data_IF_142190154953
#
_entry.id   IF_142190154953
#
_cell.length_a   1.000
_cell.length_b   1.000
_cell.length_c   1.000
_cell.angle_alpha   90.00
_cell.angle_beta   90.00
_cell.angle_gamma   90.00
#
_symmetry.space_group_name_H-M   'P 1'
#
loop_
_entity.id
_entity.type
_entity.pdbx_description
1 polymer ?
#
# COMPACT_ATOMS: atom_id res chain seq x y z
N UNK A 1 13.54 -5.07 -43.37
CA UNK A 1 12.19 -4.51 -43.15
C UNK A 1 11.25 -5.54 -43.34
N UNK A 2 11.26 -6.53 -44.10
CA UNK A 2 10.38 -7.95 -43.72
C UNK A 2 10.42 -8.09 -42.61
N UNK A 3 11.71 -8.68 -41.84
CA UNK A 3 12.13 -9.36 -40.66
C UNK A 3 11.46 -8.41 -39.64
N UNK A 4 10.95 -7.22 -39.21
CA UNK A 4 10.40 -6.58 -38.59
C UNK A 4 8.65 -6.42 -38.27
N UNK A 5 7.79 -7.12 -39.46
CA UNK A 5 6.48 -7.39 -39.55
C UNK A 5 5.87 -8.13 -38.66
N UNK A 6 6.30 -9.32 -38.26
CA UNK A 6 6.04 -10.08 -37.02
C UNK A 6 5.64 -9.25 -35.88
N UNK A 7 6.75 -8.47 -35.18
CA UNK A 7 6.73 -7.11 -34.54
C UNK A 7 6.20 -5.89 -34.19
N UNK A 8 5.75 -5.59 -35.37
CA UNK A 8 5.10 -4.49 -35.60
C UNK A 8 3.52 -4.85 -35.78
N UNK A 9 3.28 -6.49 -35.83
CA UNK A 9 1.56 -6.41 -35.57
C UNK A 9 1.39 -6.90 -34.56
N UNK A 10 1.95 -7.20 -33.96
CA UNK A 10 2.18 -7.37 -32.46
C UNK A 10 2.01 -5.96 -31.27
N UNK A 11 2.84 -5.60 -32.22
CA UNK A 11 2.33 -4.03 -31.54
C UNK A 11 1.40 -3.61 -31.77
N UNK A 12 0.84 -3.58 -32.78
CA UNK A 12 -0.65 -2.74 -33.51
C UNK A 12 -1.36 -3.42 -33.04
N UNK A 13 -1.36 -5.19 -32.31
CA UNK A 13 -2.83 -5.92 -31.60
C UNK A 13 -2.76 -5.11 -30.64
N UNK A 14 -1.38 -4.82 -29.63
CA UNK A 14 -1.28 -4.40 -28.23
C UNK A 14 -2.41 -2.93 -28.07
N UNK A 15 -1.61 -2.02 -29.23
CA UNK A 15 -2.26 -0.58 -29.42
C UNK A 15 -3.95 -0.88 -29.23
N UNK A 16 -4.33 -1.66 -30.22
CA UNK A 16 -5.38 -1.96 -30.90
C UNK A 16 -6.58 -2.27 -29.78
N UNK A 17 -5.80 -3.09 -28.52
CA UNK A 17 -6.56 -3.96 -27.54
C UNK A 17 -6.66 -2.46 -26.28
N UNK A 18 -5.45 -1.99 -26.32
CA UNK A 18 -5.77 -0.75 -25.22
C UNK A 18 -6.14 0.48 -25.79
N UNK A 19 -6.56 0.88 -26.97
CA UNK A 19 -7.63 1.83 -27.30
C UNK A 19 -9.13 0.95 -27.05
N UNK A 20 -9.16 -0.02 -27.33
CA UNK A 20 -10.41 -0.78 -26.78
C UNK A 20 -11.00 -0.91 -25.71
N UNK A 21 -9.99 -0.95 -24.37
CA UNK A 21 -9.90 -0.94 -22.90
C UNK A 21 -10.32 0.39 -22.98
N UNK A 22 -9.42 1.50 -23.55
CA UNK A 22 -9.66 2.92 -22.90
C UNK A 22 -10.96 3.51 -23.58
N UNK A 23 -11.17 3.06 -24.51
CA UNK A 23 -13.09 3.33 -25.04
C UNK A 23 -13.80 2.76 -24.17
N UNK A 24 -13.74 1.19 -23.28
CA UNK A 24 -14.95 0.95 -22.15
C UNK A 24 -14.82 1.46 -21.00
N UNK A 25 -13.46 2.17 -21.02
CA UNK A 25 -13.77 3.01 -19.22
C UNK A 25 -14.10 4.00 -19.50
N UNK A 26 -14.00 4.66 -20.65
CA UNK A 26 -14.37 6.28 -21.10
C UNK A 26 -15.82 5.95 -21.19
N UNK A 27 -16.49 4.63 -21.18
CA UNK A 27 -18.14 4.71 -21.63
C UNK A 27 -18.56 5.05 -20.44
N UNK A 28 -17.69 3.91 -19.15
CA UNK A 28 -17.91 3.77 -18.06
C UNK A 28 -18.26 5.00 -17.25
N UNK A 29 -17.33 5.94 -17.55
CA UNK A 29 -16.64 6.94 -16.52
C UNK A 29 -18.26 7.79 -17.34
N UNK A 30 -18.64 7.64 -17.91
CA UNK A 30 -19.80 9.01 -18.67
C UNK A 30 -20.62 8.31 -18.30
N UNK A 31 -21.44 6.84 -18.41
CA UNK A 31 -22.58 6.71 -18.24
C UNK A 31 -22.64 6.74 -16.35
N UNK A 32 -21.54 6.28 -15.47
CA UNK A 32 -21.75 6.48 -13.86
C UNK A 32 -21.56 7.52 -13.59
N UNK A 33 -21.21 8.87 -13.97
CA UNK A 33 -20.72 9.58 -13.77
C UNK A 33 -19.74 10.05 -12.82
N UNK A 34 -18.65 9.41 -13.20
CA UNK A 34 -18.05 9.22 -12.12
C UNK A 34 -16.87 10.72 -12.00
N UNK A 35 -16.89 11.17 -12.47
CA UNK A 35 -16.12 12.27 -12.75
C UNK A 35 -16.34 13.26 -11.51
N UNK A 36 -18.01 13.73 -11.08
CA UNK A 36 -18.57 14.33 -10.37
C UNK A 36 -18.37 13.77 -8.95
N UNK A 37 -18.43 12.39 -8.97
CA UNK A 37 -18.05 11.53 -7.45
C UNK A 37 -16.95 11.82 -7.17
N UNK A 38 -15.55 11.37 -7.92
CA UNK A 38 -14.11 11.18 -7.70
C UNK A 38 -13.36 12.66 -7.19
N UNK A 39 -14.36 13.71 -7.93
CA UNK A 39 -13.85 15.35 -7.50
C UNK A 39 -14.54 15.18 -5.51
N UNK A 40 -15.84 14.78 -5.67
CA UNK A 40 -16.42 14.78 -4.83
C UNK A 40 -15.49 14.49 -3.33
N UNK A 41 -14.97 13.12 -3.65
CA UNK A 41 -13.64 12.01 -3.10
C UNK A 41 -12.73 13.11 -2.22
N UNK A 42 -11.87 13.51 -3.32
CA UNK A 42 -11.13 14.43 -2.67
C UNK A 42 -11.21 15.55 -2.52
N UNK A 43 -12.20 16.48 -2.47
CA UNK A 43 -12.76 17.57 -1.92
C UNK A 43 -13.06 17.14 -0.36
N UNK A 44 -13.30 16.13 -0.06
CA UNK A 44 -13.93 15.53 1.11
C UNK A 44 -12.46 15.15 2.00
N UNK A 45 -11.52 14.63 1.31
CA UNK A 45 -10.61 14.04 1.97
C UNK A 45 -9.41 15.25 2.17
N UNK A 46 -9.27 16.69 1.38
CA UNK A 46 -8.61 17.32 1.37
C UNK A 46 -9.53 18.77 2.20
N UNK A 47 -10.49 18.75 2.73
CA UNK A 47 -11.68 19.25 3.09
C UNK A 47 -12.33 20.79 2.91
N UNK A 48 -12.08 20.39 1.35
CA UNK A 48 -12.74 21.46 0.33
C UNK A 48 -13.87 21.12 0.30
N UNK A 49 -15.20 20.22 0.68
CA UNK A 49 -16.39 19.85 0.26
C UNK A 49 -16.78 19.40 2.27
N UNK A 50 -17.72 19.66 2.38
CA UNK A 50 -18.61 19.39 3.56
C UNK A 50 -19.62 18.57 3.42
N UNK A 51 -20.88 18.69 4.93
CA UNK A 51 -21.94 17.62 4.63
C UNK A 51 -23.17 18.46 3.51
N UNK A 52 -23.00 19.85 3.06
CA UNK A 52 -23.89 19.98 1.99
C UNK A 52 -23.84 19.09 0.77
N UNK A 53 -22.59 19.26 0.80
CA UNK A 53 -22.12 18.57 -0.79
C UNK A 53 -22.38 16.84 -1.05
N UNK A 54 -22.19 16.45 0.29
CA UNK A 54 -22.32 15.19 0.70
C UNK A 54 -23.69 15.11 0.31
N UNK A 55 -24.53 15.42 0.97
CA UNK A 55 -26.31 15.16 1.05
C UNK A 55 -27.13 15.72 -0.34
N UNK A 56 -26.16 16.60 -1.43
CA UNK A 56 -26.73 16.91 -2.42
C UNK A 56 -26.25 15.64 -3.50
N UNK A 57 -24.80 14.89 -3.26
CA UNK A 57 -24.79 14.03 -4.40
C UNK A 57 -25.80 12.83 -3.53
N UNK A 58 -25.96 12.22 -2.43
CA UNK A 58 -26.77 11.55 -1.55
C UNK A 58 -28.25 11.26 -2.08
N UNK A 59 -28.63 12.45 -2.10
CA UNK A 59 -30.01 12.93 -3.59
C UNK A 59 -29.97 12.66 -4.64
N UNK A 60 -28.93 12.39 -5.43
CA UNK A 60 -28.63 12.26 -6.73
C UNK A 60 -28.73 10.42 -7.04
N UNK A 61 -29.40 10.21 -8.14
CA UNK A 61 -29.97 9.23 -8.64
C UNK A 61 -28.01 8.26 -8.94
N UNK A 62 -27.37 7.14 -8.35
CA UNK A 62 -26.20 6.71 -8.60
C UNK A 62 -26.27 5.20 -7.42
N UNK A 63 -25.58 4.51 -8.27
CA UNK A 63 -25.56 2.94 -7.70
C UNK A 63 -24.99 3.62 -6.12
N UNK A 64 -25.70 2.30 -5.36
CA UNK A 64 -25.62 2.38 -4.06
C UNK A 64 -23.96 1.66 -3.38
N UNK A 65 -23.04 1.17 -4.31
CA UNK A 65 -22.20 1.09 -4.07
C UNK A 65 -21.02 2.29 -4.03
N UNK A 66 -21.50 3.83 -4.89
CA UNK A 66 -20.99 4.88 -5.36
C UNK A 66 -20.98 5.62 -3.92
N UNK A 67 -22.83 5.17 -3.46
CA UNK A 67 -23.23 5.65 -2.36
C UNK A 67 -22.53 5.38 -0.78
N UNK A 68 -21.87 4.44 -0.75
CA UNK A 68 -21.67 3.56 0.62
C UNK A 68 -20.57 3.85 0.23
N UNK A 69 -19.57 3.81 -0.79
CA UNK A 69 -17.68 4.49 -0.57
C UNK A 69 -18.08 5.87 -0.14
N UNK A 70 -18.30 6.44 -0.38
CA UNK A 70 -18.51 7.85 -0.29
C UNK A 70 -18.87 8.04 1.16
N UNK A 71 -20.11 7.69 1.80
CA UNK A 71 -20.13 7.54 3.17
C UNK A 71 -19.11 6.90 4.23
N UNK A 72 -18.22 5.42 3.80
CA UNK A 72 -17.27 5.16 4.11
C UNK A 72 -16.25 6.35 4.46
N UNK A 73 -15.64 7.28 3.05
CA UNK A 73 -14.37 8.03 3.51
C UNK A 73 -15.33 9.12 4.30
N UNK A 74 -16.40 9.59 4.26
CA UNK A 74 -17.49 10.58 5.19
C UNK A 74 -16.96 10.32 6.32
N UNK A 75 -17.36 9.11 6.52
CA UNK A 75 -17.47 8.15 8.23
C UNK A 75 -15.69 8.29 8.65
N UNK A 76 -15.43 8.72 7.88
CA UNK A 76 -13.73 8.31 8.01
C UNK A 76 -13.16 9.66 8.39
N UNK A 77 -13.49 10.82 7.83
CA UNK A 77 -13.03 12.27 7.43
C UNK A 77 -13.86 12.91 8.71
N UNK A 78 -15.06 12.69 9.16
CA UNK A 78 -15.81 13.15 10.22
C UNK A 78 -16.86 12.36 10.95
N UNK A 79 -15.92 11.15 11.98
CA UNK A 79 -16.62 10.53 12.71
C UNK A 79 -17.71 10.70 13.76
N UNK A 80 -17.90 12.03 14.11
CA UNK A 80 -18.65 12.51 14.96
C UNK A 80 -20.05 12.44 14.14
N UNK A 81 -20.03 12.67 13.06
CA UNK A 81 -21.02 13.22 12.28
C UNK A 81 -22.41 11.74 12.00
N UNK A 82 -21.51 10.86 12.28
CA UNK A 82 -21.51 9.37 12.58
C UNK A 82 -22.20 8.57 13.76
N UNK A 83 -21.98 9.54 14.66
CA UNK A 83 -22.84 9.47 16.66
C UNK A 83 -23.66 9.58 16.49
N UNK A 84 -24.92 8.70 17.02
CA UNK A 84 -26.13 8.70 17.49
C UNK A 84 -27.25 8.62 15.90
N UNK A 85 -28.52 9.13 16.39
CA UNK A 85 -29.49 8.94 14.78
C UNK A 85 -28.99 9.68 13.71
N UNK A 86 -27.81 10.29 13.84
CA UNK A 86 -27.16 11.36 12.29
C UNK A 86 -27.16 9.98 11.24
N UNK A 87 -26.06 9.04 11.70
CA UNK A 87 -25.52 8.21 10.72
C UNK A 87 -27.09 7.49 10.17
N UNK A 88 -28.28 6.76 11.27
CA UNK A 88 -29.40 6.19 10.52
C UNK A 88 -30.30 7.54 9.47
N UNK A 89 -30.12 8.78 9.96
CA UNK A 89 -30.80 9.61 8.86
C UNK A 89 -30.07 9.58 7.44
N UNK A 90 -28.43 9.74 7.39
CA UNK A 90 -27.32 9.78 6.43
C UNK A 90 -28.34 8.45 5.71
N UNK A 91 -28.31 7.29 5.88
CA UNK A 91 -28.28 5.71 5.29
C UNK A 91 -29.92 5.86 4.75
N UNK A 92 -30.90 6.31 5.66
CA UNK A 92 -32.49 6.28 4.83
C UNK A 92 -32.12 7.61 4.00
N UNK A 93 -31.44 8.85 3.84
CA UNK A 93 -31.21 9.74 2.60
C UNK A 93 -30.15 9.06 1.15
N UNK A 94 -29.66 7.96 1.55
CA UNK A 94 -28.89 7.63 0.82
C UNK A 94 -29.68 6.31 -0.02
N UNK A 95 -30.52 6.04 0.59
CA UNK A 95 -31.70 4.33 0.49
C UNK A 95 -30.60 3.20 0.38
N UNK A 96 -29.53 3.35 1.70
CA UNK A 96 -29.40 1.95 1.71
C UNK A 96 -29.28 0.98 2.99
N UNK A 97 -29.02 0.12 2.69
CA UNK A 97 -29.76 -1.43 3.55
C UNK A 97 -28.99 -1.34 5.44
N UNK A 98 -29.64 -1.44 6.44
CA UNK A 98 -29.07 -1.84 7.62
C UNK A 98 -27.76 -2.40 7.13
N UNK A 99 -27.54 -3.69 6.33
CA UNK A 99 -26.09 -4.44 6.62
C UNK A 99 -25.02 -3.01 5.63
N UNK A 100 -25.00 -2.14 5.07
CA UNK A 100 -24.16 -1.00 4.74
C UNK A 100 -24.07 -0.10 5.67
N UNK A 101 -25.05 0.05 6.32
CA UNK A 101 -24.53 0.43 8.23
C UNK A 101 -23.56 -0.28 8.81
N UNK A 102 -23.29 -1.50 9.07
CA UNK A 102 -22.52 -2.09 9.50
C UNK A 102 -20.99 -2.06 8.93
N UNK A 103 -20.90 -2.09 7.68
CA UNK A 103 -20.08 -2.06 7.10
C UNK A 103 -18.98 -0.49 7.34
N UNK A 104 -19.47 0.32 7.27
CA UNK A 104 -19.16 1.54 7.97
C UNK A 104 -18.75 1.48 9.36
N UNK A 105 -19.52 0.98 9.96
CA UNK A 105 -19.50 0.50 11.36
C UNK A 105 -18.10 -0.24 11.82
N UNK A 106 -18.15 -1.55 11.02
CA UNK A 106 -17.15 -2.04 10.79
C UNK A 106 -15.78 -1.38 10.45
N UNK A 107 -16.04 -0.45 9.65
CA UNK A 107 -14.47 -0.37 8.97
C UNK A 107 -13.87 0.83 10.16
N UNK A 108 -15.34 2.22 11.03
CA UNK A 108 -14.90 3.13 11.73
C UNK A 108 -13.86 2.21 13.78
N UNK A 109 -14.57 1.02 13.81
CA UNK A 109 -13.60 0.01 14.33
C UNK A 109 -12.24 0.09 14.02
N UNK A 110 -11.93 -0.35 12.26
CA UNK A 110 -10.60 -0.95 11.89
C UNK A 110 -9.94 0.57 12.05
N UNK A 111 -10.73 1.82 11.84
CA UNK A 111 -9.74 3.24 11.48
C UNK A 111 -9.19 3.69 13.05
N UNK A 112 -9.71 2.94 14.39
CA UNK A 112 -9.39 3.02 15.46
C UNK A 112 -10.45 4.07 15.93
N UNK A 113 -11.30 3.74 16.34
CA UNK A 113 -12.09 4.96 17.36
C UNK A 113 -11.84 6.02 18.12
N UNK A 114 -12.13 7.28 17.68
CA UNK A 114 -10.83 8.10 18.33
C UNK A 114 -11.64 8.50 19.37
N UNK A 115 -10.67 8.05 20.24
CA UNK A 115 -10.45 7.64 21.94
C UNK A 115 -10.47 8.97 22.58
N UNK A 116 -12.05 9.44 22.56
CA UNK A 116 -12.35 10.49 23.97
C UNK A 116 -11.21 10.26 24.96
N UNK A 117 -10.47 11.03 25.03
CA UNK A 117 -9.27 10.78 26.42
C UNK A 117 -10.29 10.24 27.80
N UNK A 118 -9.81 9.17 27.81
CA UNK A 118 -10.30 8.49 29.22
C UNK A 118 -8.66 8.16 29.91
N UNK A 119 -7.93 8.98 30.65
CA UNK A 119 -6.66 8.97 31.26
C UNK A 119 -6.75 7.42 32.15
N UNK A 120 -5.58 6.75 31.24
CA UNK A 120 -5.07 5.52 32.07
C UNK A 120 -4.55 3.99 31.59
N UNK A 121 -3.33 3.56 31.43
CA UNK A 121 -3.42 2.26 30.49
C UNK A 121 -2.34 2.21 29.58
N UNK A 122 -0.62 1.84 30.27
CA UNK A 122 0.16 1.62 29.24
C UNK A 122 0.05 0.39 29.06
N UNK A 123 0.41 0.31 27.05
CA UNK A 123 0.12 -1.01 26.79
C UNK A 123 -0.19 -1.35 25.41
N UNK A 124 -1.44 -0.52 24.43
CA UNK A 124 -2.09 -0.48 23.62
C UNK A 124 -1.06 -0.02 22.30
N UNK A 125 -1.16 -0.48 21.47
CA UNK A 125 -0.21 -0.21 19.89
C UNK A 125 -1.72 0.38 19.48
N UNK A 126 -1.67 1.86 19.50
CA UNK A 126 -2.89 2.84 19.15
C UNK A 126 -2.30 3.31 17.76
N UNK A 127 -2.59 2.91 16.67
CA UNK A 127 -2.06 4.00 15.41
C UNK A 127 -2.95 5.42 15.95
N UNK A 128 -2.29 6.00 16.29
CA UNK A 128 -2.54 7.61 16.34
C UNK A 128 -2.20 8.18 15.68
N UNK A 129 -3.15 8.44 14.54
CA UNK A 129 -3.01 9.48 13.21
C UNK A 129 -3.16 10.79 13.70
N UNK A 130 -1.98 11.39 13.86
CA UNK A 130 -1.72 12.76 14.10
C UNK A 130 -3.00 13.71 14.24
N UNK A 131 -3.82 13.92 15.03
CA UNK A 131 -5.03 15.08 15.36
C UNK A 131 -4.37 16.22 15.46
N UNK A 132 -3.36 17.14 14.67
CA UNK A 132 -3.75 18.65 14.74
C UNK A 132 -4.45 19.86 14.16
N UNK A 133 -4.86 19.94 15.17
CA UNK A 133 -5.95 20.92 15.23
C UNK A 133 -6.28 21.73 13.65
N UNK A 134 -7.61 21.32 12.89
CA UNK A 134 -8.36 22.06 12.21
C UNK A 134 -8.17 23.05 11.02
N UNK A 135 -7.77 22.36 10.05
CA UNK A 135 -8.62 22.36 9.18
C UNK A 135 -9.00 20.76 9.05
N UNK A 136 -10.32 20.26 8.13
CA UNK A 136 -10.58 19.12 8.39
C UNK A 136 -10.01 18.59 6.68
N UNK A 137 -8.88 18.42 6.70
CA UNK A 137 -8.09 18.08 5.70
C UNK A 137 -7.32 16.45 6.28
N UNK A 138 -7.71 15.65 6.27
CA UNK A 138 -7.65 14.29 6.39
C UNK A 138 -6.00 13.93 5.68
N UNK A 139 -5.65 14.76 4.42
CA UNK A 139 -4.21 14.83 4.03
C UNK A 139 -4.16 16.00 3.72
N UNK A 140 -2.43 16.34 3.63
CA UNK A 140 -2.12 17.37 3.15
C UNK A 140 -2.00 17.44 1.82
N UNK A 141 -2.37 18.41 1.42
CA UNK A 141 -1.85 19.04 -0.18
C UNK A 141 -0.69 18.40 -0.82
N UNK A 142 -0.42 18.12 -1.35
CA UNK A 142 1.08 17.93 -2.23
C UNK A 142 1.41 19.30 -3.71
N UNK A 143 1.88 20.34 -3.16
CA UNK A 143 2.28 21.25 -4.14
C UNK A 143 2.81 20.23 -5.42
N UNK A 144 3.25 19.32 -6.05
CA UNK A 144 4.68 18.54 -6.65
C UNK A 144 3.92 19.38 -8.41
N UNK A 145 4.66 20.28 -8.75
CA UNK A 145 4.53 20.86 -10.33
C UNK A 145 4.02 19.96 -11.61
N UNK A 146 4.32 18.88 -11.02
CA UNK A 146 3.95 18.15 -12.29
C UNK A 146 2.49 16.91 -12.48
N UNK A 147 2.06 17.51 -11.05
CA UNK A 147 0.39 16.88 -11.32
C UNK A 147 -0.55 17.30 -11.37
N UNK A 148 -0.30 18.67 -11.98
CA UNK A 148 -1.58 19.63 -12.54
C UNK A 148 -2.51 19.32 -13.93
N UNK A 149 -2.01 17.89 -14.54
CA UNK A 149 -2.37 17.92 -15.62
C UNK A 149 -3.51 16.90 -15.56
N UNK A 150 -3.68 16.19 -13.78
CA UNK A 150 -5.15 15.43 -13.74
C UNK A 150 -5.60 15.97 -12.65
N UNK A 151 -6.87 16.75 -12.47
CA UNK A 151 -7.44 17.38 -11.39
C UNK A 151 -8.12 16.26 -10.21
N UNK A 152 -8.04 14.92 -10.97
CA UNK A 152 -8.72 13.78 -9.62
C UNK A 152 -7.78 12.94 -9.45
N UNK A 153 -6.62 13.20 -9.72
CA UNK A 153 -5.48 12.87 -8.85
C UNK A 153 -4.92 13.61 -7.55
N UNK A 154 -4.99 14.26 -7.09
CA UNK A 154 -4.77 14.49 -5.57
C UNK A 154 -4.16 13.34 -4.65
N UNK A 155 -5.29 12.80 -4.35
CA UNK A 155 -4.56 11.70 -3.40
C UNK A 155 -3.81 10.68 -3.76
N UNK A 156 -2.94 10.68 -2.97
CA UNK A 156 -1.74 9.52 -2.67
C UNK A 156 -2.01 9.06 -1.71
N UNK A 157 -1.49 7.44 -1.52
CA UNK A 157 -1.57 6.97 -0.27
C UNK A 157 -0.58 6.58 0.67
N UNK A 158 -1.08 6.53 1.48
CA UNK A 158 -0.47 6.81 3.27
C UNK A 158 1.31 6.34 3.10
N UNK A 159 1.45 5.09 2.31
CA UNK A 159 2.74 4.51 1.95
C UNK A 159 3.57 5.33 1.57
N UNK A 160 3.12 6.29 0.21
CA UNK A 160 4.18 6.75 -0.19
C UNK A 160 4.98 8.15 0.99
N UNK A 161 4.34 8.41 1.60
CA UNK A 161 5.20 8.94 2.69
C UNK A 161 6.12 8.68 4.14
N UNK A 162 5.23 7.09 3.89
CA UNK A 162 6.42 5.97 5.04
C UNK A 162 7.60 6.24 4.11
N UNK A 163 7.52 5.20 2.80
CA UNK A 163 8.48 5.24 2.30
C UNK A 163 9.49 5.93 1.79
N UNK A 164 9.20 7.53 1.59
CA UNK A 164 10.11 8.66 1.64
C UNK A 164 10.52 8.86 3.06
N UNK A 165 9.76 9.37 4.05
CA UNK A 165 10.46 9.15 5.70
C UNK A 165 11.10 8.26 5.82
N UNK A 166 11.02 7.08 5.56
CA UNK A 166 12.06 5.76 5.53
C UNK A 166 13.18 5.96 4.87
N UNK A 167 13.50 6.56 3.28
CA UNK A 167 14.24 7.11 3.12
C UNK A 167 14.66 8.05 3.38
N UNK A 168 14.41 9.19 4.05
CA UNK A 168 15.49 10.26 4.94
C UNK A 168 15.84 9.77 6.11
N UNK A 169 15.52 8.59 6.52
CA UNK A 169 15.54 8.36 7.90
C UNK A 169 14.79 8.89 9.24
N UNK A 170 13.94 9.32 8.47
CA UNK A 170 13.20 10.31 9.64
C UNK A 170 12.21 9.85 10.21
N UNK A 171 11.66 8.46 9.92
CA UNK A 171 10.67 7.40 10.51
C UNK A 171 10.75 7.61 12.03
N UNK A 172 9.55 7.74 12.85
CA UNK A 172 9.26 7.08 14.20
C UNK A 172 9.60 6.52 14.68
N UNK A 173 10.90 6.53 15.35
CA UNK A 173 10.99 4.71 15.93
C UNK A 173 9.89 4.75 17.52
N UNK A 174 9.49 5.38 17.69
CA UNK A 174 8.61 4.90 18.68
C UNK A 174 7.23 4.58 18.18
N UNK A 175 6.49 4.62 16.83
CA UNK A 175 5.88 4.04 16.17
C UNK A 175 6.42 2.57 15.10
N UNK A 176 7.42 2.86 14.25
CA UNK A 176 7.64 2.15 13.83
C UNK A 176 9.19 1.59 14.35
N UNK A 177 9.20 0.69 15.42
CA UNK A 177 10.23 -0.19 16.10
C UNK A 177 10.89 -1.15 15.15
N UNK A 178 12.60 -0.88 14.97
CA UNK A 178 13.58 -1.48 14.71
C UNK A 178 13.56 -2.98 15.31
N UNK A 179 13.09 -3.98 14.89
CA UNK A 179 13.54 -5.08 15.56
C UNK A 179 15.30 -5.62 15.94
N UNK A 180 15.22 -5.33 14.19
CA UNK A 180 16.83 -5.36 14.50
C UNK A 180 17.60 -4.26 14.48
N UNK A 181 18.38 -3.32 15.23
CA UNK A 181 18.84 -2.46 15.09
C UNK A 181 19.97 -2.41 14.70
N UNK A 182 20.26 -2.05 12.89
CA UNK A 182 21.61 -2.49 12.14
C UNK A 182 23.07 -1.84 13.21
N UNK A 183 23.56 -2.41 13.99
CA UNK A 183 24.70 -2.19 14.63
C UNK A 183 25.67 -1.23 13.98
N UNK A 184 25.59 -0.09 14.47
CA UNK A 184 26.34 1.16 14.28
C UNK A 184 27.64 0.88 13.57
N UNK A 185 28.00 0.45 12.63
CA UNK A 185 29.64 -0.21 12.25
C UNK A 185 30.17 1.35 11.75
N UNK A 186 30.90 1.50 13.22
CA UNK A 186 32.15 2.36 13.99
C UNK A 186 32.60 2.13 12.83
N UNK A 187 33.06 3.09 11.81
CA UNK A 187 33.65 3.41 10.91
C UNK A 187 35.27 3.26 11.66
N UNK A 188 35.74 2.70 12.44
CA UNK A 188 37.16 2.23 13.13
C UNK A 188 38.42 2.17 11.60
N UNK A 189 38.79 3.27 11.50
CA UNK A 189 39.91 3.50 10.90
C UNK A 189 40.93 2.90 11.27
N UNK A 190 41.30 1.42 10.26
CA UNK A 190 42.29 1.01 10.33
C UNK A 190 43.71 1.72 10.12
N UNK A 191 44.91 1.97 10.94
CA UNK A 191 45.94 2.72 10.98
C UNK A 191 46.98 1.58 10.04
N UNK A 192 46.98 1.91 8.53
CA UNK A 192 47.77 1.64 8.01
C UNK A 192 49.49 1.23 8.59
N UNK A 193 49.64 0.31 8.66
CA UNK A 193 51.31 -0.31 9.31
C UNK A 193 51.71 -1.08 8.10
N UNK A 194 53.36 -0.60 7.97
CA UNK A 194 53.92 -0.74 7.26
C UNK A 194 54.55 -2.49 6.51
N UNK A 195 55.18 -2.89 6.29
CA UNK A 195 56.22 -4.21 5.53
C UNK A 195 56.88 -4.54 6.44
N UNK A 196 57.50 -5.98 6.20
CA UNK A 196 58.47 -6.35 6.20
C UNK A 196 58.43 -7.92 7.62
N UNK A 197 58.42 -8.95 7.25
CA UNK A 197 59.47 -9.60 6.86
C UNK A 197 58.77 -11.62 7.28
N UNK A 198 59.34 -12.50 6.62
CA UNK A 198 58.71 -13.81 6.58
C UNK A 198 59.59 -14.68 7.75
N UNK A 199 59.47 -15.30 8.54
CA UNK A 199 60.61 -16.48 9.55
C UNK A 199 59.21 -17.88 9.95
N UNK A 200 60.08 -18.99 9.89
CA UNK A 200 59.63 -20.22 9.71
C UNK A 200 59.21 -20.83 11.28
N UNK A 201 58.69 -21.40 11.95
CA UNK A 201 58.76 -22.92 12.42
C UNK A 201 57.58 -23.07 13.09
N UNK A 202 57.32 -24.89 13.23
CA UNK A 202 55.85 -24.77 13.54
C UNK A 202 55.92 -25.58 15.27
N UNK A 203 54.46 -25.95 15.63
CA UNK A 203 54.14 -26.69 16.91
C UNK A 203 52.68 -26.71 17.06
N UNK A 204 51.92 -27.93 16.58
CA UNK A 204 51.21 -28.54 17.57
C UNK A 204 49.91 -28.34 18.13
N UNK A 205 48.37 -28.21 17.46
CA UNK A 205 47.15 -28.97 17.72
C UNK A 205 46.28 -27.91 18.73
N UNK A 206 44.73 -28.84 18.91
CA UNK A 206 43.75 -29.78 17.62
C UNK A 206 42.90 -29.29 17.32
N UNK A 207 42.32 -29.93 16.24
CA UNK A 207 41.49 -29.63 15.41
C UNK A 207 40.11 -29.69 15.82
N UNK A 208 39.26 -28.62 15.64
CA UNK A 208 37.82 -28.92 16.09
C UNK A 208 37.01 -29.41 15.24
N UNK A 209 36.51 -30.44 15.11
CA UNK A 209 35.50 -31.11 14.49
C UNK A 209 34.52 -30.95 14.63
N UNK A 210 33.78 -29.29 14.32
CA UNK A 210 32.15 -29.30 14.11
C UNK A 210 31.91 -27.96 12.91
N UNK A 211 32.22 -28.89 11.76
CA UNK A 211 31.68 -27.91 10.21
C UNK A 211 30.12 -28.52 10.40
N UNK A 212 29.66 -26.82 11.01
CA UNK A 212 27.70 -27.21 10.59
C UNK A 212 27.76 -26.58 9.20
N UNK A 213 27.91 -27.30 8.53
CA UNK A 213 27.46 -26.78 6.95
C UNK A 213 26.29 -25.86 6.95
N UNK A 214 26.30 -24.24 7.43
CA UNK A 214 25.72 -23.84 6.87
C UNK A 214 25.06 -23.82 5.48
N UNK A 215 23.92 -23.92 5.68
CA UNK A 215 22.66 -24.28 4.56
C UNK A 215 22.86 -23.34 3.11
N UNK A 216 23.54 -23.76 1.99
CA UNK A 216 24.08 -22.81 1.43
C UNK A 216 22.73 -21.87 0.59
N UNK A 217 21.33 -21.90 1.29
CA UNK A 217 20.22 -21.53 0.10
C UNK A 217 20.33 -19.96 0.02
N UNK A 218 22.02 -19.10 0.56
CA UNK A 218 21.42 -17.68 0.14
C UNK A 218 22.81 -17.83 -0.33
N UNK A 219 23.36 -17.92 -1.30
CA UNK A 219 24.30 -17.85 -1.79
C UNK A 219 23.90 -17.45 -3.22
N UNK A 220 23.83 -16.10 -3.67
CA UNK A 220 23.56 -15.76 -5.28
C UNK A 220 24.42 -16.40 -6.20
N UNK A 221 23.76 -17.42 -6.75
CA UNK A 221 24.42 -18.38 -7.92
C UNK A 221 23.68 -17.64 -8.98
N UNK A 222 25.18 -16.84 -9.15
CA UNK A 222 24.84 -16.03 -10.69
C UNK A 222 26.03 -17.27 -11.28
N UNK A 223 25.06 -18.34 -12.47
CA UNK A 223 25.44 -18.89 -12.98
C UNK A 223 25.26 -18.73 -14.46
N UNK A 224 26.19 -18.16 -15.07
CA UNK A 224 25.62 -17.37 -16.27
C UNK A 224 25.49 -18.63 -17.66
N UNK A 225 24.44 -19.46 -17.58
CA UNK A 225 23.99 -20.29 -18.31
C UNK A 225 22.93 -19.60 -19.44
N UNK A 226 23.57 -19.12 -20.47
CA UNK A 226 22.81 -18.58 -21.67
C UNK A 226 21.92 -19.42 -21.92
N UNK A 227 21.11 -19.36 -22.16
CA UNK A 227 19.53 -19.39 -23.15
C UNK A 227 18.07 -18.93 -22.75
N UNK A 228 18.09 -17.45 -22.67
CA UNK A 228 16.21 -17.32 -22.51
C UNK A 228 16.35 -15.97 -23.46
N UNK A 229 15.35 -15.76 -24.11
CA UNK A 229 14.81 -15.07 -24.74
C UNK A 229 14.14 -14.01 -23.89
N UNK A 230 14.33 -13.23 -23.43
CA UNK A 230 13.80 -11.70 -22.74
C UNK A 230 14.78 -11.00 -21.66
N UNK A 231 15.25 -10.23 -23.02
CA UNK A 231 16.38 -8.91 -22.76
C UNK A 231 15.42 -7.95 -22.21
N UNK A 232 14.17 -7.87 -21.96
CA UNK A 232 13.83 -6.95 -21.29
C UNK A 232 13.74 -6.94 -19.64
N UNK A 233 13.63 -8.00 -18.81
CA UNK A 233 13.82 -8.55 -17.23
C UNK A 233 15.11 -8.27 -17.20
N UNK A 234 16.40 -9.01 -18.05
CA UNK A 234 17.67 -8.88 -17.63
C UNK A 234 18.26 -7.11 -17.14
N UNK A 235 17.54 -6.14 -18.39
CA UNK A 235 18.50 -4.70 -18.09
C UNK A 235 17.89 -4.41 -16.79
N UNK A 236 16.23 -4.47 -16.90
CA UNK A 236 15.58 -4.34 -15.01
C UNK A 236 16.46 -4.56 -13.93
N UNK A 237 16.79 -6.11 -14.18
CA UNK A 237 17.60 -6.64 -12.97
C UNK A 237 19.24 -6.36 -13.10
N UNK A 238 19.61 -5.77 -13.67
CA UNK A 238 21.18 -5.38 -13.69
C UNK A 238 20.66 -3.74 -12.88
N UNK A 239 19.97 -3.19 -13.70
CA UNK A 239 19.75 -1.84 -12.53
C UNK A 239 19.06 -1.95 -11.34
N UNK A 240 18.76 -2.75 -10.84
CA UNK A 240 18.05 -3.28 -9.38
C UNK A 240 19.24 -3.82 -8.88
N UNK A 241 20.27 -4.24 -9.04
CA UNK A 241 21.88 -4.77 -8.79
C UNK A 241 22.29 -3.66 -8.41
N UNK A 242 22.01 -2.42 -8.98
CA UNK A 242 22.98 -0.87 -8.68
C UNK A 242 22.17 -0.05 -7.79
N UNK A 243 20.85 -0.39 -7.57
CA UNK A 243 20.05 0.26 -6.79
C UNK A 243 20.50 -0.21 -5.52
N UNK A 244 20.38 0.77 -4.19
CA UNK A 244 21.33 0.33 -2.80
C UNK A 244 20.11 -1.25 -2.03
N UNK A 245 20.08 -0.44 -0.73
CA UNK A 245 19.73 -0.91 -0.05
C UNK A 245 18.32 -1.78 -0.28
N UNK A 246 17.51 -2.45 -0.71
CA UNK A 246 16.52 -2.91 -1.02
C UNK A 246 15.48 -2.45 0.16
N UNK A 247 14.04 -2.43 -0.35
CA UNK A 247 13.15 -1.93 0.86
C UNK A 247 11.51 -3.18 0.54
N UNK A 248 11.56 -3.70 1.68
CA UNK A 248 10.61 -4.51 1.60
C UNK A 248 8.99 -4.31 2.38
N UNK A 249 8.21 -4.07 1.49
CA UNK A 249 6.88 -3.44 2.14
C UNK A 249 6.09 -4.93 2.69
N UNK A 250 4.93 -5.14 3.24
CA UNK A 250 3.90 -6.04 3.42
C UNK A 250 2.47 -5.71 3.76
N UNK A 251 1.78 -5.58 3.33
CA UNK A 251 0.65 -5.19 3.87
C UNK A 251 -0.35 -6.29 4.02
N UNK A 252 -0.67 -6.26 5.22
CA UNK A 252 -1.73 -7.38 5.78
C UNK A 252 -2.96 -7.51 5.60
N UNK A 253 -3.78 -8.37 5.09
CA UNK A 253 -5.39 -7.87 4.70
C UNK A 253 -5.67 -7.31 3.47
N UNK A 254 -4.93 -7.16 2.63
CA UNK A 254 -4.86 -6.38 0.85
C UNK A 254 -4.60 -5.27 0.64
N UNK A 255 -3.92 -5.01 -0.50
CA UNK A 255 -3.04 -4.27 -0.97
C UNK A 255 -3.91 -3.58 -2.37
N UNK A 256 -3.89 -2.24 -2.35
CA UNK A 256 -4.54 -1.69 -3.93
C UNK A 256 -3.54 -1.32 -5.02
N UNK A 257 -4.14 -1.27 -5.92
CA UNK A 257 -3.42 -0.82 -7.53
C UNK A 257 -2.75 0.77 -7.28
N UNK A 258 -3.00 1.45 -6.83
CA UNK A 258 -2.84 2.56 -6.06
C UNK A 258 -1.61 2.83 -5.33
N UNK A 259 -1.35 1.63 -4.49
CA UNK A 259 -0.18 1.36 -3.41
C UNK A 259 0.81 0.94 -4.26
N UNK A 260 0.35 -0.65 -5.08
CA UNK A 260 1.55 -0.53 -6.11
C UNK A 260 2.18 0.31 -7.32
N UNK A 261 0.98 1.34 -7.77
CA UNK A 261 1.81 2.57 -8.67
C UNK A 261 2.88 3.40 -7.79
N UNK A 262 2.40 3.63 -7.04
CA UNK A 262 2.98 4.29 -6.15
C UNK A 262 4.94 3.77 -5.38
N UNK A 263 4.65 2.33 -5.28
CA UNK A 263 5.89 1.89 -5.59
C UNK A 263 6.90 1.66 -6.73
N UNK A 264 6.00 1.50 -7.21
CA UNK A 264 7.27 1.75 -8.75
C UNK A 264 7.10 3.32 -9.11
N UNK A 265 6.34 4.36 -9.07
CA UNK A 265 6.73 5.63 -9.16
C UNK A 265 8.14 5.91 -8.21
N UNK A 266 8.14 5.21 -6.83
CA UNK A 266 9.10 5.94 -6.00
C UNK A 266 10.38 4.87 -6.28
N UNK A 267 10.67 3.49 -6.74
CA UNK A 267 11.70 2.99 -7.30
C UNK A 267 12.21 3.58 -8.36
N UNK A 268 11.46 4.28 -9.29
CA UNK A 268 12.35 5.14 -10.50
C UNK A 268 12.83 6.48 -9.46
N UNK A 269 12.25 6.91 -8.81
CA UNK A 269 12.42 8.71 -7.87
C UNK A 269 13.71 8.30 -7.22
N UNK A 270 13.75 7.24 -6.49
CA UNK A 270 14.60 6.83 -5.12
C UNK A 270 15.69 6.40 -5.53
N UNK A 271 16.13 5.58 -7.04
CA UNK A 271 17.09 4.64 -7.73
C UNK A 271 16.94 3.34 -6.74
N UNK A 272 15.93 3.54 -5.82
CA UNK A 272 16.09 1.88 -4.84
C UNK A 272 15.20 1.09 -4.87
N UNK A 273 15.28 0.21 -4.65
CA UNK A 273 14.06 -0.88 -4.92
C UNK A 273 13.34 -1.06 -4.14
N UNK A 274 11.75 -0.97 -4.63
CA UNK A 274 10.70 -0.93 -3.54
C UNK A 274 9.92 -2.16 -4.21
N UNK A 275 9.88 -3.29 -2.88
CA UNK A 275 8.79 -4.58 -3.41
C UNK A 275 7.44 -4.88 -2.25
N UNK A 276 6.86 -4.37 -2.90
CA UNK A 276 5.50 -4.15 -2.59
C UNK A 276 5.01 -6.24 -2.27
N UNK A 277 4.99 -6.47 -1.06
CA UNK A 277 3.75 -7.80 -0.86
C UNK A 277 2.83 -8.03 -0.17
N UNK A 278 1.84 -8.22 -0.44
CA UNK A 278 0.34 -8.75 0.04
C UNK A 278 -0.35 -9.88 0.07
N UNK A 279 -1.19 -9.68 1.16
CA UNK A 279 -1.87 -10.95 1.21
C UNK A 279 -2.68 -10.85 0.21
N UNK A 280 -3.73 -9.96 -0.58
CA UNK A 280 -4.12 -10.15 -1.66
C UNK A 280 -4.31 -8.86 -2.05
N UNK A 281 -4.64 -8.48 -3.22
CA UNK A 281 -4.91 -7.51 -4.24
C UNK A 281 -6.33 -7.34 -4.15
N UNK A 282 -6.69 -5.96 -4.08
CA UNK A 282 -8.29 -5.67 -3.56
C UNK A 282 -8.16 -4.37 -3.81
N UNK A 283 -9.70 -4.60 -4.81
CA UNK A 283 -10.26 -3.64 -5.40
C UNK A 283 -11.94 -3.05 -4.75
N UNK A 284 -12.57 -1.78 -4.81
CA UNK A 284 -13.65 -1.12 -3.76
C UNK A 284 -14.33 -2.28 -3.11
N UNK A 285 -14.92 -2.62 -4.28
CA UNK A 285 -16.03 -3.72 -4.14
C UNK A 285 -15.74 -5.09 -3.24
N UNK A 286 -14.45 -5.70 -3.31
CA UNK A 286 -13.78 -6.63 -2.91
C UNK A 286 -13.74 -6.34 -1.16
N UNK A 287 -12.84 -5.14 -1.30
CA UNK A 287 -12.82 -4.35 0.48
C UNK A 287 -14.45 -4.45 0.78
N UNK A 288 -15.25 -4.08 0.52
CA UNK A 288 -16.80 -3.49 1.14
C UNK A 288 -17.39 -4.78 1.10
N UNK A 289 -17.06 -5.94 0.81
CA UNK A 289 -17.25 -7.13 0.88
C UNK A 289 -16.69 -8.24 2.40
N UNK A 290 -15.39 -7.62 2.03
CA UNK A 290 -14.69 -8.10 3.21
C UNK A 290 -15.12 -7.72 4.98
N UNK A 291 -15.37 -6.19 4.52
CA UNK A 291 -15.52 -5.54 5.91
C UNK A 291 -17.39 -6.34 5.90
N UNK A 292 -18.19 -6.44 5.22
CA UNK A 292 -19.38 -7.28 5.57
C UNK A 292 -19.24 -8.22 5.84
N UNK A 293 -18.11 -8.94 5.48
CA UNK A 293 -17.85 -10.45 6.30
C UNK A 293 -17.42 -10.30 8.05
N UNK A 294 -16.97 -9.38 8.21
CA UNK A 294 -15.98 -8.44 9.35
C UNK A 294 -17.21 -8.88 10.57
N UNK A 295 -16.75 -9.87 11.38
CA UNK A 295 -17.92 -10.18 12.69
C UNK A 295 -18.32 -11.03 12.33
N UNK A 296 -18.93 -11.38 11.40
CA UNK A 296 -19.66 -13.09 11.28
C UNK A 296 -18.89 -13.87 11.71
N UNK A 297 -18.94 -14.51 12.73
CA UNK A 297 -18.32 -15.61 12.98
C UNK A 297 -18.87 -17.42 11.90
N UNK A 298 -17.52 -17.39 10.98
CA UNK A 298 -17.45 -18.28 10.37
C UNK A 298 -17.88 -19.54 11.07
N UNK A 299 -18.86 -19.93 11.51
CA UNK A 299 -19.47 -21.35 11.74
C UNK A 299 -19.33 -22.52 10.85
N UNK A 300 -17.64 -22.82 11.17
CA UNK A 300 -17.01 -24.23 10.38
C UNK A 300 -18.71 -25.07 10.97
N UNK A 301 -18.93 -25.88 9.69
CA UNK A 301 -19.46 -27.05 9.78
C UNK A 301 -19.02 -27.74 10.85
N UNK A 302 -19.43 -28.49 11.96
CA UNK A 302 -19.23 -29.46 12.34
C UNK A 302 -18.37 -30.47 11.71
N UNK A 303 -16.88 -30.92 11.95
CA UNK A 303 -16.38 -31.81 11.61
C UNK A 303 -17.20 -33.09 12.05
N UNK A 304 -18.23 -33.50 11.31
CA UNK A 304 -19.00 -34.80 11.42
C UNK A 304 -17.66 -35.95 11.29
N UNK A 305 -17.24 -36.07 12.46
CA UNK A 305 -16.76 -37.31 13.14
C UNK A 305 -17.63 -38.48 12.63
N UNK A 306 -17.48 -39.11 11.55
CA UNK A 306 -17.88 -40.45 10.98
C UNK A 306 -15.95 -41.41 11.32
N UNK A 307 -16.42 -42.26 12.35
CA UNK A 307 -17.09 -43.06 13.40
C UNK A 307 -17.53 -44.10 12.39
N UNK A 308 -16.45 -44.79 11.32
CA UNK A 308 -16.76 -46.23 11.40
C UNK A 308 -15.26 -46.20 11.11
#
# INVERSE_FOLDING_TARGET
MVQALPQYTEQVEKISLHVEIAGKINKIIRETELRELGQLEQDLVFGDAGSKEVIQFLRKQSTPENKLRLLMIYAIVYPEKFEGDKASKLMQLAKLSPDDLKVITNMQLLAGSSNKKSSGGEGGFSLKFNNQKIKHAARKDRTDEEEETWQLFRFFPMIEELIEKLNKSELAKNEYSCINEPSKSSAQRVPAKSSKTPQTAPTTAPHSIRSRRTANWGRSRTSDDGYSSDSTLKNVLADFKKMGKRIFIFIIGGATRSELRVCHKLTTKLKREVILGTTSMDDPPQYVTKLRSLGERQVEPPLNGLGI
#
